data_IF_351407608017
#
_entry.id   IF_351407608017
#
_cell.length_a   1.000
_cell.length_b   1.000
_cell.length_c   1.000
_cell.angle_alpha   90.00
_cell.angle_beta   90.00
_cell.angle_gamma   90.00
#
_symmetry.space_group_name_H-M   'P 1'
#
loop_
_entity.id
_entity.type
_entity.pdbx_description
1 polymer ?
#
# COMPACT_ATOMS: atom_id res chain seq x y z
N UNK A 1 -25.11 -35.75 -87.80
CA UNK A 1 -25.75 -36.94 -88.15
C UNK A 1 -27.13 -37.05 -87.20
N UNK A 2 -28.24 -36.93 -87.95
CA UNK A 2 -29.40 -36.93 -87.52
C UNK A 2 -30.44 -35.92 -86.57
N UNK A 3 -30.92 -35.00 -86.63
CA UNK A 3 -32.53 -34.91 -87.67
C UNK A 3 -33.56 -35.32 -86.17
N UNK A 4 -34.66 -34.07 -86.68
CA UNK A 4 -35.81 -33.55 -86.26
C UNK A 4 -36.26 -34.33 -84.73
N UNK A 5 -37.15 -33.50 -83.95
CA UNK A 5 -38.59 -32.78 -84.44
C UNK A 5 -38.90 -31.63 -83.54
N UNK A 6 -39.72 -30.72 -84.37
CA UNK A 6 -40.67 -29.87 -83.66
C UNK A 6 -42.10 -30.56 -83.34
N UNK A 7 -42.99 -30.26 -82.15
CA UNK A 7 -44.85 -29.75 -82.43
C UNK A 7 -44.25 -29.20 -81.22
N UNK A 8 -45.39 -27.65 -80.93
CA UNK A 8 -46.03 -27.08 -80.42
C UNK A 8 -46.77 -27.29 -79.62
N UNK A 9 -47.27 -27.24 -78.81
CA UNK A 9 -48.47 -26.87 -77.56
C UNK A 9 -48.55 -25.88 -76.88
N UNK A 10 -50.01 -25.22 -77.99
CA UNK A 10 -50.61 -23.71 -77.26
C UNK A 10 -51.33 -24.05 -76.33
N UNK A 11 -51.28 -24.06 -74.51
CA UNK A 11 -52.94 -23.53 -74.33
C UNK A 11 -52.14 -22.63 -73.23
N UNK A 12 -53.52 -21.99 -73.02
CA UNK A 12 -54.57 -21.11 -72.01
C UNK A 12 -53.74 -20.00 -70.67
N UNK A 13 -53.97 -18.99 -71.06
CA UNK A 13 -53.98 -17.56 -70.35
C UNK A 13 -54.88 -17.84 -69.49
N UNK A 14 -54.86 -17.80 -68.27
CA UNK A 14 -55.11 -17.63 -66.81
C UNK A 14 -54.42 -16.52 -65.98
N UNK A 15 -54.85 -15.21 -66.15
CA UNK A 15 -54.60 -14.46 -65.65
C UNK A 15 -55.07 -14.08 -64.16
N UNK A 16 -54.57 -14.68 -62.99
CA UNK A 16 -54.98 -14.79 -61.59
C UNK A 16 -53.98 -13.41 -60.83
N UNK A 17 -54.64 -11.87 -60.71
CA UNK A 17 -54.39 -11.04 -60.27
C UNK A 17 -53.97 -11.47 -58.63
N UNK A 18 -52.82 -11.53 -58.37
CA UNK A 18 -52.84 -12.18 -56.65
C UNK A 18 -52.35 -10.09 -56.38
N UNK A 19 -53.00 -9.35 -55.41
CA UNK A 19 -52.52 -8.30 -55.13
C UNK A 19 -51.13 -8.47 -53.94
N UNK A 20 -50.33 -7.43 -54.77
CA UNK A 20 -49.33 -7.19 -53.45
C UNK A 20 -49.34 -6.44 -52.17
N UNK A 21 -49.34 -7.09 -51.39
CA UNK A 21 -49.58 -6.58 -50.45
C UNK A 21 -48.10 -6.12 -49.74
N UNK A 22 -48.52 -4.73 -49.89
CA UNK A 22 -46.50 -3.95 -49.61
C UNK A 22 -46.51 -4.56 -48.22
N UNK A 23 -45.22 -4.72 -48.30
CA UNK A 23 -44.37 -5.51 -47.05
C UNK A 23 -44.51 -3.75 -45.94
N UNK A 24 -45.14 -4.64 -44.58
CA UNK A 24 -45.32 -3.09 -43.73
C UNK A 24 -44.00 -2.27 -43.42
N UNK A 25 -43.86 -0.97 -43.08
CA UNK A 25 -42.64 -0.29 -43.49
C UNK A 25 -41.32 -0.46 -42.23
N UNK A 26 -40.24 -1.33 -43.04
CA UNK A 26 -39.44 -1.58 -41.98
C UNK A 26 -39.02 -0.61 -40.80
N UNK A 27 -39.40 -0.90 -39.59
CA UNK A 27 -39.35 -0.05 -38.65
C UNK A 27 -37.99 -0.03 -38.40
N UNK A 28 -37.46 1.33 -38.28
CA UNK A 28 -35.93 2.15 -38.33
C UNK A 28 -35.67 1.40 -36.93
N UNK A 29 -34.79 0.41 -37.51
CA UNK A 29 -33.73 -0.10 -36.51
C UNK A 29 -33.17 0.63 -35.64
N UNK A 30 -33.04 1.17 -34.74
CA UNK A 30 -32.76 1.74 -33.76
C UNK A 30 -31.05 1.39 -33.72
N UNK A 31 -30.19 2.97 -34.13
CA UNK A 31 -29.07 2.53 -33.64
C UNK A 31 -28.63 1.74 -32.46
N UNK A 32 -27.63 1.14 -32.67
CA UNK A 32 -27.03 0.42 -31.52
C UNK A 32 -27.25 1.24 -30.31
N UNK A 33 -27.06 0.58 -29.26
CA UNK A 33 -27.22 1.52 -27.62
C UNK A 33 -27.95 2.63 -27.02
N UNK A 34 -29.29 2.24 -28.41
CA UNK A 34 -30.43 3.20 -28.14
C UNK A 34 -31.57 2.60 -27.66
N UNK A 35 -32.01 3.25 -26.10
CA UNK A 35 -33.33 2.64 -25.48
C UNK A 35 -34.55 3.33 -25.74
N UNK A 36 -35.95 2.84 -25.80
CA UNK A 36 -37.08 3.89 -26.13
C UNK A 36 -37.91 3.66 -24.88
N UNK A 37 -37.86 4.28 -24.07
CA UNK A 37 -38.82 3.98 -23.12
C UNK A 37 -40.28 4.56 -22.59
N UNK A 38 -41.26 3.87 -22.45
CA UNK A 38 -42.78 4.46 -22.52
C UNK A 38 -42.76 5.99 -21.31
N UNK A 39 -43.65 6.46 -21.43
CA UNK A 39 -44.08 7.08 -20.48
C UNK A 39 -44.24 6.87 -18.93
N UNK A 40 -45.01 5.92 -19.32
CA UNK A 40 -45.54 4.93 -17.91
C UNK A 40 -43.47 4.93 -17.13
N UNK A 41 -43.04 4.15 -17.91
CA UNK A 41 -41.47 3.44 -17.41
C UNK A 41 -40.79 4.75 -16.98
N UNK A 42 -40.73 6.03 -17.50
CA UNK A 42 -39.77 7.04 -17.06
C UNK A 42 -40.64 7.97 -16.08
N UNK A 43 -41.72 7.77 -15.56
CA UNK A 43 -42.26 7.80 -14.25
C UNK A 43 -41.91 6.77 -12.89
N UNK A 44 -42.07 5.50 -13.59
CA UNK A 44 -41.61 4.71 -12.47
C UNK A 44 -40.09 4.77 -12.37
N UNK A 45 -39.53 5.06 -13.27
CA UNK A 45 -37.87 5.17 -12.79
C UNK A 45 -37.42 6.24 -12.16
N UNK A 46 -38.38 7.23 -11.99
CA UNK A 46 -38.22 8.71 -10.88
C UNK A 46 -37.10 9.27 -12.00
N UNK A 47 -37.07 9.11 -13.36
CA UNK A 47 -35.73 9.30 -14.38
C UNK A 47 -35.61 11.38 -14.30
N UNK A 48 -34.51 11.75 -13.83
CA UNK A 48 -34.04 13.20 -14.56
C UNK A 48 -33.22 13.15 -15.20
N UNK A 49 -33.16 14.50 -15.97
CA UNK A 49 -32.24 14.53 -17.25
C UNK A 49 -32.23 16.23 -16.74
N UNK A 50 -30.98 16.16 -17.07
CA UNK A 50 -30.17 18.00 -16.86
C UNK A 50 -29.24 18.06 -17.76
N UNK A 51 -29.61 19.57 -18.28
CA UNK A 51 -28.59 20.14 -19.54
C UNK A 51 -26.94 20.50 -19.05
N UNK A 52 -26.14 19.71 -19.48
CA UNK A 52 -24.72 19.74 -19.25
C UNK A 52 -24.11 21.44 -19.40
N UNK A 53 -23.72 21.50 -18.61
CA UNK A 53 -22.98 22.62 -18.41
C UNK A 53 -20.90 22.22 -18.12
N UNK A 54 -20.11 23.30 -18.29
CA UNK A 54 -18.39 23.51 -18.05
C UNK A 54 -18.78 24.28 -16.95
N UNK A 55 -18.03 23.41 -15.90
CA UNK A 55 -17.62 24.09 -14.77
C UNK A 55 -15.72 24.25 -14.85
N UNK A 56 -15.55 25.26 -14.06
CA UNK A 56 -14.08 25.06 -14.07
C UNK A 56 -13.60 24.72 -12.74
N UNK A 57 -13.29 23.31 -12.79
CA UNK A 57 -13.04 22.39 -11.39
C UNK A 57 -11.65 22.10 -11.51
N UNK A 58 -11.27 21.61 -10.08
CA UNK A 58 -9.71 21.05 -9.94
C UNK A 58 -9.92 19.55 -10.08
N UNK A 59 -9.05 19.38 -11.27
CA UNK A 59 -8.48 18.11 -11.79
C UNK A 59 -7.73 17.31 -10.78
N UNK A 60 -8.04 16.57 -10.26
CA UNK A 60 -7.23 15.71 -9.26
C UNK A 60 -5.81 15.51 -10.28
N UNK A 61 -4.80 15.27 -9.51
CA UNK A 61 -3.46 14.96 -10.28
C UNK A 61 -3.17 13.32 -9.09
N UNK A 62 -3.12 12.76 -10.48
CA UNK A 62 -2.33 11.44 -9.77
C UNK A 62 -0.92 11.22 -9.90
N UNK A 63 -0.22 10.62 -8.67
CA UNK A 63 0.88 11.00 -8.18
C UNK A 63 1.26 9.76 -8.21
N UNK A 64 2.36 8.54 -8.72
CA UNK A 64 2.69 7.49 -8.46
C UNK A 64 3.16 7.65 -6.91
N UNK A 65 2.93 6.30 -6.24
CA UNK A 65 3.43 6.13 -5.19
C UNK A 65 3.87 4.87 -4.97
N UNK A 66 4.50 4.71 -3.40
CA UNK A 66 5.19 3.07 -2.62
C UNK A 66 4.95 3.41 -1.72
N UNK A 67 4.34 2.38 -1.12
CA UNK A 67 3.85 1.78 0.29
C UNK A 67 5.17 1.71 0.81
N UNK A 68 5.29 2.02 1.88
CA UNK A 68 6.49 1.75 2.92
C UNK A 68 6.10 2.26 4.51
N UNK A 69 7.01 1.18 5.18
CA UNK A 69 6.96 1.38 6.53
C UNK A 69 7.70 2.37 7.67
N UNK A 70 7.28 3.75 7.84
CA UNK A 70 8.10 5.08 8.17
C UNK A 70 8.90 4.36 9.09
N UNK A 71 10.11 5.28 9.22
CA UNK A 71 11.70 4.81 9.75
C UNK A 71 11.36 4.34 11.54
N UNK A 72 10.64 5.62 11.71
CA UNK A 72 10.78 5.28 13.12
C UNK A 72 9.73 3.96 13.76
N UNK A 73 8.95 3.25 12.82
CA UNK A 73 8.26 2.16 12.91
C UNK A 73 8.83 0.83 12.55
N UNK A 74 10.42 1.07 11.81
CA UNK A 74 11.08 0.00 11.42
C UNK A 74 12.50 0.18 12.16
N UNK A 75 13.06 -1.24 12.22
CA UNK A 75 14.27 -1.46 12.78
C UNK A 75 15.05 -2.55 12.26
N UNK A 76 16.37 -1.84 11.91
CA UNK A 76 17.19 -2.59 10.89
C UNK A 76 18.16 -3.01 12.18
N UNK A 77 18.09 -4.65 12.37
CA UNK A 77 19.17 -5.48 12.98
C UNK A 77 20.68 -5.09 12.67
N UNK A 78 21.50 -4.77 12.94
CA UNK A 78 22.78 -5.25 12.52
C UNK A 78 23.76 -6.13 13.91
N UNK A 79 24.83 -6.72 13.04
CA UNK A 79 25.58 -7.53 13.64
C UNK A 79 26.47 -6.36 14.65
N UNK A 80 26.93 -6.82 16.06
CA UNK A 80 27.37 -5.79 17.08
C UNK A 80 29.28 -6.76 17.18
N UNK A 81 29.07 -7.78 16.69
CA UNK A 81 30.36 -8.70 16.47
C UNK A 81 30.71 -8.87 15.24
N UNK A 82 31.96 -9.21 15.12
CA UNK A 82 32.49 -10.06 14.11
C UNK A 82 32.84 -11.47 14.26
N UNK A 83 31.98 -12.14 13.29
CA UNK A 83 31.88 -14.14 13.48
C UNK A 83 30.98 -14.73 12.37
N UNK A 84 30.63 -15.81 12.44
CA UNK A 84 29.92 -16.69 11.49
C UNK A 84 28.11 -16.94 12.57
N UNK A 85 27.34 -16.88 11.40
CA UNK A 85 25.82 -16.98 11.65
C UNK A 85 25.95 -18.02 11.85
N UNK A 86 25.20 -19.01 13.04
CA UNK A 86 25.35 -20.48 13.11
C UNK A 86 24.28 -20.69 12.96
N UNK A 87 22.78 -20.09 13.61
CA UNK A 87 21.48 -20.50 13.55
C UNK A 87 20.41 -19.05 12.75
N UNK A 88 19.75 -18.63 12.26
CA UNK A 88 18.87 -18.18 11.65
C UNK A 88 17.31 -18.84 13.00
N UNK A 89 16.81 -18.05 13.03
CA UNK A 89 15.89 -18.61 14.23
C UNK A 89 14.00 -17.43 13.58
N UNK A 90 14.39 -17.28 12.39
CA UNK A 90 13.56 -16.36 12.30
C UNK A 90 13.23 -16.05 10.58
N UNK A 91 12.15 -16.15 10.04
CA UNK A 91 11.61 -16.04 8.61
C UNK A 91 10.66 -15.08 8.44
N UNK A 92 11.13 -13.93 7.09
CA UNK A 92 10.17 -13.53 6.53
C UNK A 92 8.71 -13.79 7.03
N UNK A 93 7.76 -12.40 7.63
CA UNK A 93 6.83 -12.69 7.92
C UNK A 93 6.17 -12.88 9.26
N UNK A 94 6.90 -13.40 10.09
CA UNK A 94 6.90 -13.91 11.53
C UNK A 94 6.97 -12.46 12.45
N UNK A 95 6.18 -13.13 13.09
CA UNK A 95 5.80 -11.99 14.75
C UNK A 95 6.78 -12.29 15.70
N UNK A 96 7.07 -11.51 16.28
CA UNK A 96 8.43 -11.57 17.36
C UNK A 96 8.25 -10.38 18.57
N UNK A 97 7.94 -10.74 19.45
CA UNK A 97 8.39 -9.50 20.76
C UNK A 97 9.88 -9.12 21.05
N UNK A 98 9.18 -7.78 21.67
CA UNK A 98 10.68 -7.19 22.06
C UNK A 98 11.93 -8.63 22.91
N UNK A 99 12.81 -8.76 22.30
CA UNK A 99 13.88 -9.20 23.17
C UNK A 99 13.83 -10.89 22.39
N UNK A 100 13.21 -10.92 21.46
CA UNK A 100 13.36 -12.52 20.96
C UNK A 100 14.17 -12.64 20.37
N UNK A 101 14.86 -13.82 20.10
CA UNK A 101 16.32 -14.23 19.89
C UNK A 101 15.63 -14.29 18.16
N UNK A 102 16.47 -13.43 17.46
CA UNK A 102 16.25 -13.47 15.84
C UNK A 102 17.48 -14.58 15.15
N UNK A 103 18.85 -14.39 15.52
CA UNK A 103 19.55 -15.28 15.37
C UNK A 103 20.82 -15.35 16.08
N UNK A 104 21.77 -16.12 15.81
CA UNK A 104 22.68 -16.84 17.01
C UNK A 104 24.21 -16.48 15.98
N UNK A 105 25.08 -15.66 16.44
CA UNK A 105 26.29 -15.71 15.70
C UNK A 105 27.50 -16.51 16.87
N UNK A 106 28.22 -17.75 16.28
CA UNK A 106 29.35 -17.95 16.75
C UNK A 106 30.75 -16.59 16.78
N UNK A 107 31.18 -16.35 17.84
CA UNK A 107 32.13 -15.21 17.67
C UNK A 107 33.16 -15.88 18.72
N UNK A 108 34.31 -15.13 18.31
CA UNK A 108 35.89 -15.50 19.20
C UNK A 108 35.56 -14.21 19.99
N UNK A 109 35.32 -12.93 19.68
CA UNK A 109 35.16 -12.31 20.82
C UNK A 109 34.54 -12.51 22.08
N UNK A 110 33.11 -13.41 22.13
CA UNK A 110 32.09 -13.98 22.90
C UNK A 110 33.81 -14.81 24.11
N UNK A 111 34.21 -15.48 23.63
CA UNK A 111 34.64 -16.54 24.18
C UNK A 111 36.25 -15.90 24.65
N UNK A 112 36.81 -15.04 24.05
CA UNK A 112 37.74 -13.69 24.75
C UNK A 112 37.09 -13.38 26.08
N UNK A 113 35.91 -12.87 25.82
CA UNK A 113 35.19 -11.89 27.36
C UNK A 113 34.92 -12.83 28.05
N UNK A 114 34.18 -14.27 27.75
CA UNK A 114 34.15 -15.25 28.76
C UNK A 114 35.52 -15.74 29.94
N UNK A 115 36.86 -15.70 28.91
CA UNK A 115 37.88 -16.58 29.48
C UNK A 115 38.44 -14.65 30.45
N UNK A 116 38.02 -13.60 29.94
CA UNK A 116 38.41 -12.50 30.98
C UNK A 116 37.23 -11.80 32.01
N UNK A 117 36.04 -12.48 31.78
CA UNK A 117 35.46 -12.26 33.22
C UNK A 117 35.77 -13.59 34.06
N UNK A 118 35.78 -15.16 33.53
CA UNK A 118 36.56 -15.78 34.61
C UNK A 118 37.69 -15.34 35.88
N UNK A 119 38.85 -14.70 34.36
CA UNK A 119 40.11 -14.31 35.23
C UNK A 119 39.41 -13.56 35.99
N UNK A 120 38.68 -12.37 35.85
CA UNK A 120 38.40 -10.96 36.81
C UNK A 120 37.75 -11.57 37.99
N UNK A 121 36.63 -13.07 38.02
CA UNK A 121 35.97 -13.43 38.91
C UNK A 121 36.99 -14.08 39.95
N UNK A 122 38.14 -14.72 39.21
CA UNK A 122 38.82 -15.69 40.03
C UNK A 122 39.83 -14.82 40.90
N UNK A 123 40.00 -13.10 40.29
CA UNK A 123 40.99 -12.07 41.04
C UNK A 123 40.77 -11.72 41.86
N UNK A 124 39.11 -11.08 41.89
CA UNK A 124 38.11 -10.71 42.62
C UNK A 124 38.02 -12.13 43.94
N UNK A 125 38.23 -12.78 43.90
CA UNK A 125 37.96 -14.17 45.27
C UNK A 125 39.09 -14.14 45.50
N UNK A 126 40.51 -14.03 45.03
CA UNK A 126 41.02 -14.03 45.69
C UNK A 126 41.42 -12.61 46.70
N UNK A 127 41.32 -11.45 45.70
CA UNK A 127 41.99 -10.28 46.56
C UNK A 127 41.03 -10.11 47.34
N UNK A 128 39.46 -10.60 47.43
CA UNK A 128 38.68 -10.38 48.57
C UNK A 128 38.62 -11.05 49.93
N UNK A 129 39.51 -12.23 49.30
CA UNK A 129 39.95 -13.24 50.74
C UNK A 129 40.93 -12.81 51.37
N UNK A 130 42.11 -11.93 50.65
CA UNK A 130 43.15 -11.19 51.14
C UNK A 130 42.89 -9.96 51.95
N UNK A 131 41.93 -9.50 51.47
CA UNK A 131 41.76 -7.98 52.23
C UNK A 131 40.80 -8.80 53.63
N UNK A 132 39.84 -9.78 53.54
CA UNK A 132 39.17 -10.53 54.40
C UNK A 132 40.00 -10.98 55.84
N UNK A 133 41.33 -11.49 55.29
CA UNK A 133 42.26 -12.25 56.44
C UNK A 133 43.08 -11.08 57.02
N UNK A 134 43.62 -9.87 56.42
CA UNK A 134 44.31 -8.53 56.75
C UNK A 134 43.26 -7.98 57.85
N UNK A 135 41.57 -7.43 57.20
CA UNK A 135 40.77 -6.92 58.20
C UNK A 135 40.87 -7.58 59.53
N UNK A 136 40.70 -8.65 59.56
CA UNK A 136 40.70 -9.88 60.63
C UNK A 136 41.89 -9.45 61.55
N UNK A 137 43.07 -9.67 61.03
CA UNK A 137 44.70 -9.59 61.52
C UNK A 137 44.72 -8.33 62.29
N UNK A 138 44.00 -7.37 61.77
CA UNK A 138 44.15 -5.61 61.91
C UNK A 138 43.12 -5.89 63.54
N UNK A 139 41.89 -6.59 63.69
CA UNK A 139 41.18 -6.78 64.87
C UNK A 139 42.00 -7.07 65.56
N UNK A 140 43.22 -8.49 65.51
CA UNK A 140 43.83 -8.63 66.75
C UNK A 140 45.34 -8.09 66.93
N UNK A 141 45.16 -6.40 66.36
CA UNK A 141 46.90 -6.09 66.13
C UNK A 141 48.01 -6.35 65.64
N UNK A 142 47.46 -7.65 64.74
CA UNK A 142 48.99 -8.69 63.75
C UNK A 142 49.70 -7.84 62.52
N UNK A 143 48.70 -6.65 62.35
CA UNK A 143 49.18 -5.88 60.83
C UNK A 143 48.74 -4.39 60.56
N UNK A 144 49.69 -3.64 60.19
CA UNK A 144 49.65 -2.23 60.37
C UNK A 144 48.18 -2.21 59.41
N UNK A 145 47.29 -0.82 60.08
CA UNK A 145 46.35 -0.02 59.45
C UNK A 145 46.66 0.15 57.38
N UNK A 146 47.30 0.32 57.54
CA UNK A 146 48.33 1.14 55.82
C UNK A 146 48.00 -0.67 55.27
N UNK A 147 47.88 -1.67 55.56
CA UNK A 147 48.10 -2.62 55.35
C UNK A 147 46.92 -3.29 54.12
N UNK A 148 45.84 -2.84 55.36
CA UNK A 148 44.65 -3.17 55.16
C UNK A 148 44.06 -2.08 54.31
N UNK A 149 44.44 -0.88 54.33
CA UNK A 149 44.33 0.25 53.28
C UNK A 149 44.41 -0.04 51.80
N UNK A 150 45.85 -0.42 51.60
CA UNK A 150 46.52 -1.20 50.24
C UNK A 150 45.52 -2.00 50.26
N UNK A 151 45.06 -2.92 50.88
CA UNK A 151 43.99 -4.59 50.08
C UNK A 151 42.82 -3.84 50.00
N UNK A 152 42.31 -2.92 50.77
CA UNK A 152 40.96 -2.44 50.18
C UNK A 152 41.33 -1.51 49.37
N UNK A 153 41.85 -1.12 48.62
CA UNK A 153 42.48 -0.25 47.44
C UNK A 153 42.15 -1.18 46.02
N UNK A 154 43.14 -2.72 46.30
CA UNK A 154 43.47 -3.85 45.80
C UNK A 154 41.76 -4.43 45.28
N UNK A 155 41.21 -4.24 46.22
CA UNK A 155 39.74 -4.90 46.61
C UNK A 155 39.15 -4.43 45.46
N UNK A 156 38.57 -2.58 45.80
CA UNK A 156 38.01 -1.94 44.98
C UNK A 156 38.50 -2.02 43.34
N UNK A 157 39.41 -2.36 42.59
CA UNK A 157 40.65 -2.12 41.27
C UNK A 157 40.06 -3.60 41.24
N UNK A 158 39.74 -4.69 42.13
CA UNK A 158 39.56 -5.97 41.30
C UNK A 158 38.18 -6.02 41.21
N UNK A 159 37.00 -5.49 41.85
CA UNK A 159 36.04 -5.21 41.96
C UNK A 159 35.49 -4.35 40.50
N UNK A 160 36.53 -3.25 40.20
CA UNK A 160 36.01 -2.46 38.98
C UNK A 160 35.90 -3.54 37.88
N UNK A 161 37.38 -4.10 37.99
CA UNK A 161 37.93 -4.87 36.58
C UNK A 161 36.30 -6.18 36.03
N UNK A 162 36.00 -6.86 37.48
CA UNK A 162 34.78 -7.63 37.55
C UNK A 162 33.85 -7.50 36.53
N UNK A 163 33.29 -6.23 37.41
CA UNK A 163 32.29 -5.37 36.64
C UNK A 163 32.20 -4.99 35.40
N UNK A 164 33.78 -4.77 34.85
CA UNK A 164 33.74 -3.81 33.14
C UNK A 164 33.36 -5.32 32.70
N UNK A 165 34.12 -6.57 32.96
CA UNK A 165 34.26 -8.02 31.99
C UNK A 165 32.59 -8.09 32.40
N UNK A 166 31.73 -8.27 33.19
CA UNK A 166 30.40 -7.98 33.43
C UNK A 166 29.53 -7.62 32.83
N UNK A 167 29.77 -6.48 32.18
CA UNK A 167 29.18 -5.37 31.47
C UNK A 167 29.20 -5.87 29.95
N UNK A 168 30.53 -6.64 29.48
CA UNK A 168 31.24 -6.34 28.31
C UNK A 168 30.26 -7.76 28.31
N UNK A 169 30.45 -8.87 29.12
CA UNK A 169 29.57 -10.36 28.88
C UNK A 169 28.17 -10.11 28.58
N UNK A 170 27.04 -9.32 29.63
CA UNK A 170 26.18 -8.80 29.44
C UNK A 170 25.71 -8.13 28.03
N UNK A 171 26.71 -7.36 27.34
CA UNK A 171 26.39 -6.87 25.94
C UNK A 171 26.09 -7.89 24.30
N UNK A 172 27.09 -8.87 25.02
CA UNK A 172 27.14 -9.47 23.91
C UNK A 172 25.85 -10.53 24.36
N UNK A 173 25.17 -10.67 24.99
CA UNK A 173 24.21 -11.77 24.91
C UNK A 173 24.14 -12.91 24.83
N UNK A 174 25.17 -13.63 25.82
CA UNK A 174 25.27 -15.39 24.87
C UNK A 174 24.46 -15.96 25.30
N UNK A 175 24.05 -16.88 24.12
CA UNK A 175 23.56 -18.16 24.32
C UNK A 175 23.88 -18.96 25.17
N UNK A 176 23.05 -20.06 25.64
CA UNK A 176 23.39 -21.22 26.37
C UNK A 176 24.98 -22.40 25.84
N UNK A 177 24.67 -21.97 24.37
CA UNK A 177 25.25 -22.98 23.58
C UNK A 177 27.01 -22.27 23.37
N UNK A 178 26.68 -20.84 23.74
CA UNK A 178 28.09 -20.25 24.04
C UNK A 178 28.17 -19.01 22.70
N UNK A 179 27.30 -18.92 21.95
CA UNK A 179 26.84 -17.80 20.80
C UNK A 179 26.14 -16.35 21.38
N UNK A 180 26.68 -15.41 20.48
CA UNK A 180 26.14 -14.13 20.35
C UNK A 180 24.71 -14.08 20.32
N UNK A 181 23.46 -14.58 20.84
CA UNK A 181 22.07 -13.71 20.93
C UNK A 181 21.82 -12.53 20.34
N UNK A 182 21.14 -12.52 18.84
CA UNK A 182 20.81 -11.27 17.95
C UNK A 182 19.52 -11.48 18.73
N UNK A 183 18.70 -10.20 19.03
CA UNK A 183 17.69 -10.16 19.82
C UNK A 183 17.09 -8.94 18.93
N UNK A 184 15.42 -8.95 19.10
CA UNK A 184 14.41 -8.38 18.42
C UNK A 184 14.59 -6.74 19.45
N UNK A 185 14.82 -5.67 18.98
CA UNK A 185 14.97 -4.39 19.59
C UNK A 185 13.22 -3.81 20.00
N UNK A 186 12.68 -4.37 19.65
CA UNK A 186 11.12 -4.08 19.49
C UNK A 186 10.03 -5.12 19.15
N UNK A 187 8.68 -5.12 18.91
CA UNK A 187 7.84 -5.87 18.88
C UNK A 187 7.82 -5.49 17.63
N UNK A 188 7.51 -6.72 16.45
CA UNK A 188 6.95 -6.68 15.28
C UNK A 188 6.84 -7.72 14.36
N UNK A 189 6.83 -7.11 12.94
CA UNK A 189 6.96 -8.24 12.12
C UNK A 189 8.49 -8.19 11.37
N UNK A 190 8.96 -9.24 11.12
CA UNK A 190 10.31 -9.66 10.01
C UNK A 190 9.46 -9.45 8.57
N UNK A 191 10.30 -8.38 8.09
CA UNK A 191 10.38 -7.68 6.91
C UNK A 191 10.92 -8.70 5.63
N UNK A 192 12.66 -8.70 6.32
CA UNK A 192 13.60 -9.35 5.65
C UNK A 192 14.28 -9.86 6.45
N UNK A 193 15.24 -10.78 5.91
CA UNK A 193 15.85 -12.15 7.07
C UNK A 193 17.06 -11.86 5.41
N UNK A 194 18.65 -10.99 6.15
CA UNK A 194 19.55 -10.50 5.07
C UNK A 194 20.76 -11.58 4.75
N UNK A 195 20.62 -12.74 6.37
CA UNK A 195 21.93 -13.25 6.12
C UNK A 195 21.34 -14.87 5.97
N UNK A 196 22.38 -16.18 6.30
CA UNK A 196 22.14 -17.33 6.18
C UNK A 196 23.20 -17.90 7.03
N UNK A 197 22.64 -19.39 7.57
CA UNK A 197 23.34 -19.62 8.27
C UNK A 197 24.86 -20.52 7.79
N UNK A 198 25.59 -20.02 8.45
CA UNK A 198 26.98 -20.35 7.19
C UNK A 198 27.62 -19.18 7.19
N UNK A 199 27.35 -17.97 7.36
CA UNK A 199 27.96 -16.62 6.35
C UNK A 199 28.50 -16.16 7.49
N UNK A 200 29.89 -15.38 7.16
CA UNK A 200 30.61 -14.16 7.61
C UNK A 200 29.68 -13.16 8.20
N UNK A 201 29.88 -12.30 9.15
CA UNK A 201 29.67 -10.94 9.51
C UNK A 201 30.56 -10.43 10.35
N UNK A 202 30.79 -9.28 9.93
CA UNK A 202 31.33 -7.67 10.39
C UNK A 202 29.84 -6.72 11.07
N UNK A 203 30.69 -6.25 12.52
CA UNK A 203 29.74 -4.86 12.60
C UNK A 203 29.40 -4.13 11.75
N UNK A 204 27.84 -4.14 11.66
CA UNK A 204 27.24 -2.82 11.22
C UNK A 204 27.04 -3.94 9.73
N UNK A 205 27.19 -5.38 9.63
CA UNK A 205 26.09 -5.93 8.87
C UNK A 205 24.89 -6.37 9.06
N UNK A 206 24.18 -5.68 8.33
CA UNK A 206 22.23 -5.81 8.34
C UNK A 206 22.06 -7.35 8.46
N UNK A 207 21.44 -7.69 9.50
CA UNK A 207 20.92 -8.99 9.27
C UNK A 207 19.47 -8.84 9.45
N UNK A 208 19.00 -8.79 9.94
CA UNK A 208 17.32 -8.52 10.41
C UNK A 208 16.55 -7.01 9.78
N UNK A 209 15.95 -7.05 9.45
CA UNK A 209 14.64 -5.86 9.28
C UNK A 209 13.37 -6.29 9.87
N UNK A 210 12.61 -5.56 10.65
CA UNK A 210 11.84 -5.35 11.34
C UNK A 210 10.76 -4.29 11.32
N UNK A 211 9.49 -4.28 12.00
CA UNK A 211 8.92 -3.29 11.98
C UNK A 211 7.33 -3.56 11.94
N UNK A 212 6.53 -2.64 12.30
CA UNK A 212 5.21 -2.47 12.52
C UNK A 212 4.48 -2.20 11.41
N UNK A 213 3.60 -3.15 10.31
CA UNK A 213 2.94 -3.62 9.45
C UNK A 213 1.44 -2.59 9.71
N UNK A 214 0.72 -2.48 10.77
CA UNK A 214 0.08 -1.24 11.16
C UNK A 214 0.22 -0.21 10.49
N UNK A 215 1.41 0.63 10.84
CA UNK A 215 1.73 1.71 10.33
C UNK A 215 2.53 1.69 9.66
N UNK A 216 1.37 2.27 7.79
CA UNK A 216 2.34 2.43 6.46
C UNK A 216 2.00 3.60 5.71
N UNK A 217 2.94 4.38 5.44
CA UNK A 217 2.58 5.68 4.82
C UNK A 217 2.96 5.05 2.84
N UNK A 218 2.11 6.03 2.47
CA UNK A 218 2.67 6.04 0.76
C UNK A 218 3.37 7.06 0.73
N UNK A 219 4.61 6.92 -0.12
CA UNK A 219 5.34 7.99 -0.39
C UNK A 219 5.70 7.86 -2.19
N UNK A 220 4.96 9.41 -2.65
CA UNK A 220 5.14 9.77 -4.03
C UNK A 220 5.73 11.18 -4.20
N UNK A 221 6.48 11.20 -5.61
CA UNK A 221 6.77 12.43 -5.88
C UNK A 221 5.77 13.35 -6.60
N UNK A 222 5.42 14.75 -6.06
CA UNK A 222 4.61 15.62 -6.48
C UNK A 222 5.19 16.62 -7.22
N UNK A 223 5.04 16.79 -8.60
CA UNK A 223 5.26 18.00 -9.08
C UNK A 223 5.89 19.27 -8.35
N UNK A 224 6.40 20.65 -8.37
CA UNK A 224 6.52 21.14 -8.12
C UNK A 224 5.63 22.31 -8.03
N UNK A 225 4.92 22.09 -9.39
CA UNK A 225 3.34 23.11 -9.35
C UNK A 225 2.76 22.30 -8.78
N UNK A 226 2.13 21.70 -8.45
CA UNK A 226 0.97 20.80 -7.59
C UNK A 226 1.79 21.06 -6.14
N UNK A 227 2.81 20.52 -5.16
CA UNK A 227 3.43 20.53 -4.48
C UNK A 227 3.29 21.65 -3.69
N UNK A 228 3.12 23.04 -4.02
CA UNK A 228 2.37 24.06 -3.27
C UNK A 228 1.28 24.18 -2.11
N UNK A 229 0.10 23.36 -2.62
CA UNK A 229 -0.78 23.09 -2.54
C UNK A 229 -1.02 21.84 -1.42
N UNK A 230 -0.06 21.60 -1.64
CA UNK A 230 0.14 20.19 -0.67
C UNK A 230 1.02 20.19 0.51
N UNK A 231 0.09 20.71 1.82
CA UNK A 231 0.61 21.10 3.15
C UNK A 231 0.31 19.75 4.37
N UNK A 232 1.51 19.90 5.14
CA UNK A 232 1.43 18.75 6.40
C UNK A 232 -0.14 18.89 6.77
N UNK A 233 -0.73 17.53 7.35
CA UNK A 233 -1.98 17.98 7.74
C UNK A 233 -3.02 18.26 6.73
N UNK A 234 -2.94 18.55 5.87
CA UNK A 234 -3.63 17.60 4.59
C UNK A 234 -4.48 16.61 4.44
N UNK A 235 -5.59 16.15 3.77
CA UNK A 235 -6.70 14.85 3.21
C UNK A 235 -6.04 14.55 2.04
N UNK A 236 -5.47 13.46 1.95
CA UNK A 236 -5.34 13.00 0.14
C UNK A 236 -6.13 11.92 0.16
N UNK A 237 -6.78 11.42 -1.00
CA UNK A 237 -6.94 9.87 -1.09
C UNK A 237 -6.02 9.33 -2.09
N UNK A 238 -5.74 8.17 -1.69
CA UNK A 238 -5.01 7.20 -1.80
C UNK A 238 -5.45 5.73 -2.61
N UNK A 239 -5.28 5.76 -4.07
CA UNK A 239 -5.71 4.19 -4.47
C UNK A 239 -4.05 3.69 -4.66
N UNK A 240 -4.85 2.27 -4.29
CA UNK A 240 -3.45 1.02 -4.30
C UNK A 240 -4.41 0.21 -5.56
N UNK A 241 -3.31 0.18 -6.61
CA UNK A 241 -3.29 -1.02 -7.71
C UNK A 241 -3.24 -2.47 -7.44
N UNK A 242 -3.33 -2.74 -5.74
CA UNK A 242 -3.75 -4.06 -5.79
C UNK A 242 -5.12 -4.07 -5.24
N UNK A 243 -5.86 -3.46 -5.12
CA UNK A 243 -6.98 -3.25 -4.60
C UNK A 243 -7.59 -2.18 -5.46
N UNK A 244 -8.68 -2.75 -6.64
CA UNK A 244 -9.09 -2.05 -7.72
C UNK A 244 -10.40 -1.58 -6.99
N UNK A 245 -10.73 0.29 -7.04
CA UNK A 245 -11.88 0.68 -6.76
C UNK A 245 -12.34 0.93 -4.75
N UNK A 246 -11.13 0.43 -4.08
CA UNK A 246 -10.68 0.80 -2.56
C UNK A 246 -9.67 2.02 -2.59
N UNK A 247 -10.26 3.46 -1.86
CA UNK A 247 -9.88 4.56 -2.15
C UNK A 247 -9.90 4.05 -0.59
N UNK A 248 -8.64 4.90 0.32
CA UNK A 248 -8.17 5.04 1.39
C UNK A 248 -7.96 6.33 1.45
N UNK A 249 -8.43 6.76 2.33
CA UNK A 249 -8.04 8.15 2.84
C UNK A 249 -6.46 8.39 3.93
N UNK A 250 -5.37 9.21 3.59
CA UNK A 250 -4.81 9.21 4.10
C UNK A 250 -4.36 11.22 4.60
N UNK A 251 -3.40 11.05 5.62
CA UNK A 251 -3.15 12.41 5.70
C UNK A 251 -1.55 12.66 5.54
N UNK A 252 -1.38 13.94 4.77
CA UNK A 252 0.35 14.21 4.35
C UNK A 252 0.90 14.48 5.81
N UNK A 253 1.84 14.03 6.04
CA UNK A 253 2.98 13.61 7.21
C UNK A 253 3.89 14.64 7.07
N UNK A 254 4.59 14.68 5.94
CA UNK A 254 5.25 15.88 5.43
C UNK A 254 5.70 15.82 3.65
N UNK A 255 5.36 16.92 3.61
CA UNK A 255 6.18 17.63 2.28
C UNK A 255 7.22 17.69 2.20
N UNK A 256 8.48 17.38 1.68
CA UNK A 256 9.86 17.82 1.58
C UNK A 256 10.02 19.08 1.47
N UNK A 257 11.01 19.43 1.84
CA UNK A 257 11.48 20.93 1.98
C UNK A 257 12.56 21.11 0.92
N UNK A 258 13.04 20.11 -0.03
CA UNK A 258 13.76 20.30 -0.75
C UNK A 258 13.00 19.62 -2.08
N UNK A 259 13.44 20.40 -3.39
CA UNK A 259 12.86 19.96 -4.68
C UNK A 259 13.74 18.71 -5.22
N UNK A 260 13.90 17.70 -5.81
CA UNK A 260 14.43 16.63 -5.94
C UNK A 260 15.21 17.45 -7.41
N UNK A 261 15.84 17.77 -7.84
CA UNK A 261 16.39 18.45 -9.09
C UNK A 261 16.22 17.63 -10.23
N UNK A 262 16.75 16.36 -10.22
CA UNK A 262 16.97 15.42 -11.22
C UNK A 262 14.75 14.73 -11.73
N UNK A 263 14.04 14.60 -11.03
CA UNK A 263 12.63 14.45 -10.28
C UNK A 263 11.59 15.66 -11.03
N UNK A 264 12.34 16.60 -10.79
CA UNK A 264 11.59 18.03 -10.44
C UNK A 264 10.50 18.38 -9.93
N UNK A 265 10.65 17.33 -8.94
CA UNK A 265 9.37 16.73 -8.03
C UNK A 265 9.35 17.37 -6.29
N UNK A 266 8.85 17.23 -5.58
CA UNK A 266 8.76 17.26 -3.83
C UNK A 266 8.72 15.82 -3.64
N UNK A 267 9.33 15.21 -2.56
CA UNK A 267 8.73 13.93 -1.83
C UNK A 267 7.52 14.22 -0.85
N UNK A 268 7.16 13.81 -1.14
CA UNK A 268 5.39 13.50 -0.27
C UNK A 268 5.04 12.43 0.71
N UNK A 269 4.82 12.58 1.92
CA UNK A 269 4.77 11.31 2.70
C UNK A 269 3.11 11.24 3.15
N UNK A 270 2.40 10.63 3.25
CA UNK A 270 1.31 10.30 3.64
C UNK A 270 1.10 8.98 4.69
N UNK A 271 0.52 9.30 5.41
CA UNK A 271 0.01 8.45 6.89
C UNK A 271 -1.29 7.56 6.17
N UNK A 272 -1.46 6.29 5.88
CA UNK A 272 -2.99 5.84 5.93
C UNK A 272 -3.38 5.98 6.78
N UNK A 273 -4.72 6.12 6.72
CA UNK A 273 -5.92 6.50 7.85
C UNK A 273 -6.26 5.05 8.40
N UNK A 274 -6.68 3.89 7.10
CA UNK A 274 -6.57 2.77 8.07
C UNK A 274 -5.81 1.35 7.16
N UNK A 275 -5.17 0.49 7.19
CA UNK A 275 -4.15 -0.44 6.71
C UNK A 275 -5.31 -1.31 6.24
N UNK A 276 -5.31 -1.89 4.46
CA UNK A 276 -6.02 -2.91 4.52
C UNK A 276 -5.49 -4.34 4.94
N UNK A 277 -6.03 -5.62 5.55
CA UNK A 277 -5.28 -6.60 5.19
C UNK A 277 -5.03 -6.93 4.09
N UNK A 278 -3.65 -7.66 4.13
CA UNK A 278 -2.42 -8.02 2.83
C UNK A 278 -1.89 -6.74 2.24
N UNK A 279 -2.17 -5.79 2.47
CA UNK A 279 -1.09 -4.09 2.24
C UNK A 279 0.12 -4.33 2.79
N UNK A 280 0.94 -4.46 2.34
CA UNK A 280 2.63 -4.60 2.18
C UNK A 280 3.99 -3.69 1.56
N UNK A 281 4.60 -2.94 2.39
CA UNK A 281 5.51 -2.13 2.11
C UNK A 281 6.14 -2.72 0.77
N UNK A 282 6.56 -2.08 -0.43
CA UNK A 282 6.96 -1.83 -1.69
C UNK A 282 5.72 -2.29 -2.46
N UNK A 283 4.55 -1.94 -2.22
CA UNK A 283 3.00 -1.85 -3.15
C UNK A 283 3.17 -0.87 -3.81
N UNK A 284 2.64 -0.97 -4.89
CA UNK A 284 2.01 0.72 -5.44
C UNK A 284 0.96 1.00 -5.78
N UNK A 285 0.78 2.39 -5.02
CA UNK A 285 -0.12 3.20 -4.87
C UNK A 285 -0.34 4.68 -6.02
N UNK A 286 -1.37 5.36 -5.90
CA UNK A 286 -1.15 6.52 -6.71
C UNK A 286 -2.18 7.26 -5.39
N UNK A 287 -1.55 8.55 -5.25
CA UNK A 287 -1.65 9.57 -4.30
C UNK A 287 -2.71 10.58 -5.55
N UNK A 288 -4.00 11.02 -5.02
CA UNK A 288 -4.71 11.80 -5.72
C UNK A 288 -5.05 13.24 -5.00
N UNK A 289 -4.02 13.92 -5.55
CA UNK A 289 -4.01 15.48 -4.77
C UNK A 289 -4.64 16.48 -5.98
N UNK A 290 -5.07 17.39 -5.33
CA UNK A 290 -6.03 18.28 -5.53
C UNK A 290 -4.79 19.06 -7.03
N UNK A 291 -4.73 19.09 -7.90
CA UNK A 291 -4.15 19.84 -8.73
C UNK A 291 -4.27 21.13 -8.77
N UNK A 292 -3.79 21.92 -8.32
CA UNK A 292 -4.04 23.66 -8.43
C UNK A 292 -4.03 24.12 -10.02
N UNK A 293 -4.26 23.86 -11.01
CA UNK A 293 -4.89 23.71 -12.35
C UNK A 293 -6.85 23.44 -12.46
N UNK A 294 -7.14 24.78 -12.76
CA UNK A 294 -8.65 24.62 -13.06
C UNK A 294 -8.33 24.18 -14.31
N UNK A 295 -9.25 24.00 -14.85
CA UNK A 295 -10.15 23.18 -16.54
C UNK A 295 -11.57 23.32 -16.20
N UNK A 296 -11.83 23.82 -17.35
CA UNK A 296 -13.72 24.15 -17.57
C UNK A 296 -13.71 22.23 -18.40
N UNK A 297 -14.33 21.52 -17.23
CA UNK A 297 -14.86 20.08 -18.25
C UNK A 297 -16.29 20.27 -17.51
N UNK A 298 -17.27 19.11 -18.19
CA UNK A 298 -18.26 18.59 -17.72
C UNK A 298 -18.90 18.18 -16.40
N UNK A 299 -19.26 18.23 -15.67
CA UNK A 299 -19.83 17.77 -14.27
C UNK A 299 -20.70 17.41 -13.98
N UNK A 300 -20.90 15.74 -13.53
CA UNK A 300 -22.19 15.14 -13.38
C UNK A 300 -21.85 14.84 -11.98
N UNK A 301 -23.42 14.24 -11.80
CA UNK A 301 -23.10 13.32 -10.55
C UNK A 301 -23.05 12.08 -10.54
N UNK A 302 -22.20 11.62 -9.72
CA UNK A 302 -21.56 9.65 -9.99
C UNK A 302 -22.45 9.12 -10.10
N UNK A 303 -23.99 8.88 -9.51
CA UNK A 303 -25.05 8.20 -10.53
C UNK A 303 -25.52 8.51 -11.60
N UNK A 304 -24.86 9.37 -12.55
CA UNK A 304 -25.22 9.58 -14.10
C UNK A 304 -24.06 8.61 -14.76
N UNK A 305 -22.94 8.40 -14.13
CA UNK A 305 -22.58 7.28 -15.41
C UNK A 305 -22.70 5.72 -14.76
N UNK A 306 -22.77 5.07 -15.35
CA UNK A 306 -22.77 3.75 -15.64
C UNK A 306 -21.89 2.67 -16.30
N UNK A 307 -21.61 2.04 -15.53
CA UNK A 307 -20.13 0.93 -15.81
C UNK A 307 -20.90 0.27 -17.02
N UNK A 308 -20.37 -0.69 -18.20
CA UNK A 308 -20.58 -0.78 -19.04
C UNK A 308 -20.06 -1.97 -19.11
N UNK A 309 -20.38 -3.26 -20.19
CA UNK A 309 -18.87 -3.85 -20.19
C UNK A 309 -17.48 -3.44 -21.34
N UNK A 310 -18.34 -2.50 -21.85
CA UNK A 310 -17.05 -1.67 -22.93
C UNK A 310 -16.65 -0.72 -21.84
N UNK A 311 -17.19 0.00 -20.86
CA UNK A 311 -16.31 0.90 -20.23
C UNK A 311 -17.52 1.92 -19.83
N UNK A 312 -17.26 3.00 -19.22
CA UNK A 312 -18.21 3.97 -18.50
C UNK A 312 -18.91 4.65 -19.62
N UNK A 313 -20.54 4.74 -19.44
CA UNK A 313 -21.37 5.55 -20.16
C UNK A 313 -21.81 6.61 -19.20
N UNK A 314 -22.85 7.14 -20.15
CA UNK A 314 -23.97 8.59 -20.22
C UNK A 314 -25.31 8.34 -20.69
N UNK A 315 -26.09 8.26 -20.14
CA UNK A 315 -27.12 8.14 -21.47
C UNK A 315 -28.01 9.90 -21.78
N UNK A 316 -27.63 9.76 -22.81
CA UNK A 316 -27.66 11.01 -23.55
C UNK A 316 -29.18 11.24 -24.20
N UNK A 317 -30.38 11.86 -23.87
CA UNK A 317 -31.48 12.00 -24.66
C UNK A 317 -31.35 12.53 -25.46
N UNK A 318 -32.13 12.13 -27.02
CA UNK A 318 -32.47 12.55 -28.24
C UNK A 318 -33.21 13.13 -28.05
N UNK A 319 -34.07 12.24 -28.18
CA UNK A 319 -36.15 13.02 -28.04
C UNK A 319 -36.49 12.66 -26.63
N UNK A 320 -37.53 13.15 -26.11
CA UNK A 320 -38.12 12.70 -24.95
C UNK A 320 -38.50 11.33 -25.36
N UNK A 321 -38.27 10.77 -24.42
CA UNK A 321 -38.38 8.89 -24.13
C UNK A 321 -37.21 7.84 -24.86
N UNK A 322 -36.39 8.68 -25.91
CA UNK A 322 -35.35 8.26 -26.40
C UNK A 322 -33.90 8.58 -25.94
N UNK A 323 -33.34 7.23 -25.08
CA UNK A 323 -32.08 7.67 -24.51
C UNK A 323 -30.55 6.47 -25.20
N UNK A 324 -29.53 7.42 -25.71
CA UNK A 324 -28.34 6.75 -26.17
C UNK A 324 -27.38 6.40 -24.97
N UNK A 325 -26.81 5.68 -25.16
CA UNK A 325 -25.52 5.35 -24.12
C UNK A 325 -24.24 5.96 -25.05
N UNK A 326 -23.79 7.00 -24.42
CA UNK A 326 -22.50 7.77 -25.15
C UNK A 326 -21.29 6.90 -24.09
N UNK A 327 -19.98 6.46 -24.86
CA UNK A 327 -19.03 5.87 -23.99
C UNK A 327 -18.66 7.25 -23.13
N UNK A 328 -17.59 7.67 -22.48
CA UNK A 328 -17.14 8.57 -21.55
C UNK A 328 -16.01 8.31 -20.98
N UNK A 329 -15.33 9.18 -20.50
CA UNK A 329 -14.08 8.77 -19.63
C UNK A 329 -14.78 10.01 -18.15
N UNK A 330 -14.97 9.24 -17.20
CA UNK A 330 -15.11 9.99 -16.04
C UNK A 330 -14.08 9.60 -15.34
N UNK A 331 -13.57 10.97 -14.44
CA UNK A 331 -13.15 11.39 -13.35
C UNK A 331 -13.72 11.78 -12.53
N UNK A 332 -13.43 11.19 -11.43
CA UNK A 332 -13.89 11.36 -9.54
C UNK A 332 -13.55 12.44 -9.35
N UNK A 333 -14.13 13.85 -8.78
CA UNK A 333 -14.04 14.91 -8.30
C UNK A 333 -13.83 14.64 -6.48
N UNK A 334 -14.34 13.64 -6.13
CA UNK A 334 -14.46 12.83 -4.69
C UNK A 334 -15.48 13.87 -3.85
N UNK A 335 -15.94 14.82 -4.13
CA UNK A 335 -17.55 14.51 -3.66
C UNK A 335 -19.01 14.31 -4.35
N UNK A 336 -19.05 13.41 -4.60
CA UNK A 336 -20.44 12.44 -5.12
C UNK A 336 -20.47 13.10 -6.66
N UNK A 337 -19.51 13.77 -7.45
CA UNK A 337 -19.65 14.56 -8.56
C UNK A 337 -18.41 13.92 -9.41
N UNK A 338 -18.37 13.79 -10.60
CA UNK A 338 -17.43 13.09 -11.71
C UNK A 338 -17.09 14.44 -12.62
N UNK A 339 -15.97 14.88 -12.98
CA UNK A 339 -15.69 15.43 -14.17
C UNK A 339 -15.89 14.15 -15.70
N UNK A 340 -16.18 14.99 -16.35
CA UNK A 340 -16.08 13.78 -17.74
C UNK A 340 -15.96 14.37 -18.69
N UNK A 341 -15.18 13.27 -19.80
CA UNK A 341 -14.64 13.95 -21.04
C UNK A 341 -15.70 13.26 -22.14
N UNK A 342 -15.84 13.70 -23.35
CA UNK A 342 -16.47 13.01 -24.65
C UNK A 342 -18.19 13.41 -24.62
N UNK A 343 -18.46 14.31 -23.90
CA UNK A 343 -19.64 15.37 -23.38
C UNK A 343 -19.32 16.90 -24.17
N UNK A 344 -21.06 17.08 -25.25
CA UNK A 344 -20.62 18.75 -25.24
C UNK A 344 -21.06 19.21 -24.36
N UNK A 345 -21.16 20.76 -24.02
CA UNK A 345 -21.97 21.78 -23.33
C UNK A 345 -23.41 21.51 -24.09
N UNK A 346 -24.47 21.86 -23.29
CA UNK A 346 -25.88 21.85 -24.23
C UNK A 346 -26.68 20.53 -24.58
N UNK A 347 -25.88 19.48 -23.85
CA UNK A 347 -26.20 17.89 -24.29
C UNK A 347 -27.03 17.64 -22.91
N UNK A 348 -28.01 17.30 -23.60
CA UNK A 348 -29.43 16.80 -21.81
C UNK A 348 -28.76 15.19 -21.73
N UNK A 349 -28.61 15.09 -20.33
CA UNK A 349 -27.98 13.94 -20.01
C UNK A 349 -28.69 12.90 -18.83
N UNK A 350 -29.07 11.80 -18.45
CA UNK A 350 -29.90 11.19 -17.57
C UNK A 350 -29.03 11.64 -16.28
N UNK A 351 -29.18 12.37 -15.12
CA UNK A 351 -28.85 12.87 -13.81
C UNK A 351 -29.14 11.81 -12.70
N UNK A 352 -30.26 11.34 -12.54
CA UNK A 352 -31.02 10.53 -11.58
C UNK A 352 -31.50 8.82 -12.52
N UNK A 353 -31.22 7.91 -11.99
CA UNK A 353 -32.51 6.53 -12.19
C UNK A 353 -31.51 6.33 -14.06
N UNK A 354 -30.30 6.45 -14.41
CA UNK A 354 -29.29 6.11 -15.15
C UNK A 354 -29.51 4.37 -15.18
N UNK A 355 -29.62 3.78 -13.83
CA UNK A 355 -29.38 2.38 -14.15
C UNK A 355 -30.86 1.59 -14.88
N UNK A 356 -32.06 2.13 -14.55
CA UNK A 356 -32.92 1.38 -15.06
C UNK A 356 -32.65 1.49 -16.66
N UNK A 357 -32.47 2.98 -17.17
CA UNK A 357 -31.99 3.05 -18.82
C UNK A 357 -31.23 1.72 -19.23
N UNK A 358 -30.32 1.75 -18.39
CA UNK A 358 -29.62 0.76 -18.48
C UNK A 358 -29.40 -0.76 -18.11
N UNK A 359 -30.42 -0.78 -17.56
CA UNK A 359 -31.15 -2.16 -17.53
C UNK A 359 -32.04 -2.34 -18.41
N UNK A 360 -32.92 -1.59 -19.12
CA UNK A 360 -33.88 -1.84 -20.04
C UNK A 360 -32.85 -1.95 -21.34
N UNK A 361 -31.41 -1.03 -21.75
CA UNK A 361 -30.95 -1.25 -22.59
C UNK A 361 -30.46 -3.12 -23.27
N UNK A 362 -30.28 -3.19 -21.59
CA UNK A 362 -29.24 -5.13 -21.33
C UNK A 362 -30.33 -5.69 -21.82
N UNK A 363 -31.81 -5.41 -21.48
CA UNK A 363 -32.78 -6.40 -22.02
C UNK A 363 -33.17 -7.00 -20.82
N UNK A 364 -32.36 -6.89 -19.36
CA UNK A 364 -33.17 -7.36 -17.96
C UNK A 364 -34.43 -7.05 -17.83
N UNK A 365 -35.53 -8.09 -17.79
CA UNK A 365 -36.63 -8.07 -16.74
C UNK A 365 -36.91 -7.28 -16.08
N UNK A 366 -37.69 -6.21 -15.61
CA UNK A 366 -38.29 -5.46 -14.52
C UNK A 366 -38.47 -6.73 -13.14
N UNK A 367 -38.15 -7.31 -12.34
CA UNK A 367 -38.63 -8.06 -11.60
C UNK A 367 -39.50 -6.97 -10.86
N UNK A 368 -40.72 -7.51 -10.63
CA UNK A 368 -41.54 -6.91 -9.90
C UNK A 368 -41.15 -6.57 -8.96
N UNK A 369 -41.64 -5.30 -8.14
CA UNK A 369 -41.03 -4.28 -6.98
C UNK A 369 -42.82 -4.17 -6.62
#
# INVERSE_FOLDING_TARGET
>A
MIIRILVPFVFGLVVAACGRESPPPVADALPAGTVVLTPARLKAAKLRTDTVRLEDVFLPLRVPATVETPELATSRVGSIVEGRVDEVLVIPGDRVPRGAALLLIHSHELATAHRDFAAAQAELGAVQSAYDRSARLLADEAVAKEEVERRAAQLATAKAEFRRAQEIIGHLSPSPQGDVTVRAPRAGVVFDVHVRAGEAVTPGTALVALGDPSQLWATGFVPENAAIAVTPGSRVAVVMDALPGDTIMAMVVRAGGRVDPIRRAVEVRVALERVPPGLRPGMFASLVLPSGARAARVVLPEASVQRMADGDVVFVQETPGRFRARPVKAEPLGDGRVAVEGLSAGTVVVTEGAYFVRAALEGVPDEEA
#
